data_IF_015046029074
#
_entry.id   IF_015046029074
#
_cell.length_a   1.000
_cell.length_b   1.000
_cell.length_c   1.000
_cell.angle_alpha   90.00
_cell.angle_beta   90.00
_cell.angle_gamma   90.00
#
_symmetry.space_group_name_H-M   'P 1'
#
loop_
_entity.id
_entity.type
_entity.pdbx_description
1 polymer ?
#
# COMPACT_ATOMS: atom_id res chain seq x y z
N UNK A 1 3.46 7.42 -11.96
CA UNK A 1 2.07 8.60 -12.53
C UNK A 1 0.68 8.14 -11.77
N UNK A 2 0.10 6.74 -12.00
CA UNK A 2 -1.30 7.08 -11.06
C UNK A 2 -1.50 7.66 -9.42
N UNK A 3 -0.07 7.61 -8.52
CA UNK A 3 -0.72 8.74 -7.57
C UNK A 3 -0.82 9.77 -8.05
N UNK A 4 0.04 10.50 -8.71
CA UNK A 4 0.04 11.97 -8.64
C UNK A 4 -1.62 12.13 -9.09
N UNK A 5 -2.17 11.37 -10.51
CA UNK A 5 -3.73 11.29 -10.93
C UNK A 5 -4.69 11.70 -9.75
N UNK A 6 -4.73 10.39 -9.05
CA UNK A 6 -5.10 10.46 -7.68
C UNK A 6 -5.08 11.45 -6.88
N UNK A 7 -4.28 12.30 -6.61
CA UNK A 7 -3.89 13.23 -5.34
C UNK A 7 -4.76 14.25 -6.23
N UNK A 8 -4.30 14.50 -7.58
CA UNK A 8 -4.93 15.94 -8.02
C UNK A 8 -6.22 15.58 -8.34
N UNK A 9 -7.15 14.43 -9.04
CA UNK A 9 -8.25 14.38 -8.90
C UNK A 9 -9.32 14.27 -7.89
N UNK A 10 -8.47 13.83 -6.95
CA UNK A 10 -8.72 14.01 -5.47
C UNK A 10 -9.09 15.47 -4.70
N UNK A 11 -7.90 16.38 -4.75
CA UNK A 11 -8.09 17.60 -4.78
C UNK A 11 -8.94 18.61 -5.00
N UNK A 12 -8.71 18.33 -6.72
CA UNK A 12 -9.96 18.83 -7.56
C UNK A 12 -11.20 18.54 -7.09
N UNK A 13 -11.64 17.58 -6.89
CA UNK A 13 -12.92 16.83 -6.57
C UNK A 13 -13.48 17.75 -5.06
N UNK A 14 -12.57 17.67 -4.05
CA UNK A 14 -12.55 18.19 -3.18
C UNK A 14 -13.12 19.95 -3.03
N UNK A 15 -11.97 20.80 -3.92
CA UNK A 15 -12.21 21.88 -4.04
C UNK A 15 -13.26 22.49 -4.93
N UNK A 16 -13.94 21.82 -5.80
CA UNK A 16 -15.13 21.60 -6.67
C UNK A 16 -16.16 21.38 -5.63
N UNK A 17 -16.39 20.63 -4.67
CA UNK A 17 -17.46 20.41 -4.04
C UNK A 17 -18.14 21.92 -3.01
N UNK A 18 -16.85 22.51 -3.16
CA UNK A 18 -17.53 23.59 -2.25
C UNK A 18 -18.05 25.01 -3.23
N UNK A 19 -18.21 25.15 -4.30
CA UNK A 19 -18.12 26.13 -5.57
C UNK A 19 -20.11 26.36 -5.49
N UNK A 20 -20.86 25.22 -5.17
CA UNK A 20 -22.55 25.75 -5.31
C UNK A 20 -22.50 26.07 -4.03
N UNK A 21 -21.41 25.94 -2.77
CA UNK A 21 -22.02 26.79 -1.12
C UNK A 21 -21.81 28.19 -1.42
N UNK A 22 -20.25 28.30 -1.83
CA UNK A 22 -19.74 29.79 -2.03
C UNK A 22 -20.62 30.43 -3.37
N UNK A 23 -21.17 30.02 -3.89
CA UNK A 23 -22.14 30.48 -4.88
C UNK A 23 -23.54 31.11 -4.06
N UNK A 24 -23.65 30.33 -3.20
CA UNK A 24 -24.84 31.44 -2.07
C UNK A 24 -25.90 30.22 -2.20
N UNK A 25 -25.58 28.69 -2.80
CA UNK A 25 -26.51 27.96 -2.59
C UNK A 25 -26.92 27.17 -1.34
N UNK A 26 -27.66 26.26 -1.30
CA UNK A 26 -27.37 25.67 0.17
C UNK A 26 -26.30 25.05 0.64
N UNK A 27 -26.17 24.63 2.36
CA UNK A 27 -24.86 24.59 2.77
C UNK A 27 -24.41 23.05 2.25
N UNK A 28 -23.02 23.13 2.19
CA UNK A 28 -22.18 21.76 1.58
C UNK A 28 -22.82 20.52 2.16
N UNK A 29 -23.56 20.29 3.13
CA UNK A 29 -24.13 18.96 3.93
C UNK A 29 -25.73 18.80 3.44
N UNK A 30 -26.57 19.54 2.89
CA UNK A 30 -27.88 19.71 2.27
C UNK A 30 -27.33 19.64 0.85
N UNK A 31 -26.32 19.58 -0.04
CA UNK A 31 -26.59 19.28 -1.08
C UNK A 31 -25.17 17.94 -1.64
N UNK A 32 -26.58 17.40 -1.98
CA UNK A 32 -26.10 15.73 -2.82
C UNK A 32 -24.94 15.75 -3.34
N UNK A 33 -25.51 16.24 -4.36
CA UNK A 33 -24.05 16.38 -5.70
C UNK A 33 -22.72 16.93 -4.99
N UNK A 34 -22.77 17.55 -3.94
CA UNK A 34 -21.67 18.53 -3.84
C UNK A 34 -20.71 17.28 -2.58
N UNK A 35 -21.87 16.86 -2.02
CA UNK A 35 -21.09 15.74 -0.87
C UNK A 35 -20.80 14.28 -1.43
N UNK A 36 -21.84 13.98 -2.77
CA UNK A 36 -21.10 12.99 -2.86
C UNK A 36 -19.62 13.28 -3.99
N UNK A 37 -18.99 14.62 -4.24
CA UNK A 37 -18.45 14.91 -5.55
C UNK A 37 -17.00 14.96 -3.93
N UNK A 38 -17.54 15.44 -3.08
CA UNK A 38 -16.84 15.38 -1.89
C UNK A 38 -16.20 14.22 -0.85
N UNK A 39 -17.10 13.07 -1.17
CA UNK A 39 -17.05 11.44 -0.42
C UNK A 39 -15.96 10.94 -1.04
N UNK A 40 -16.02 11.63 -2.65
CA UNK A 40 -15.37 10.34 -3.87
C UNK A 40 -13.93 11.52 -4.30
N UNK A 41 -14.07 12.41 -3.72
CA UNK A 41 -12.61 13.19 -3.35
C UNK A 41 -11.96 12.55 -2.27
N UNK A 42 -12.33 12.42 -1.18
CA UNK A 42 -11.63 11.54 -0.33
C UNK A 42 -11.10 10.43 -0.23
N UNK A 43 -12.28 9.35 -0.96
CA UNK A 43 -11.76 7.84 -1.99
C UNK A 43 -10.62 8.02 -2.31
N UNK A 44 -10.64 8.73 -3.76
CA UNK A 44 -9.22 9.01 -4.16
C UNK A 44 -7.92 9.07 -3.49
N UNK A 45 -8.32 9.85 -2.81
CA UNK A 45 -6.93 10.40 -1.76
C UNK A 45 -6.45 9.37 -0.96
N UNK A 46 -7.25 8.31 -0.48
CA UNK A 46 -7.10 7.21 0.25
C UNK A 46 -6.88 6.00 0.10
N UNK A 47 -6.98 5.70 -1.58
CA UNK A 47 -6.79 5.12 -2.58
C UNK A 47 -5.18 4.90 -2.98
N UNK A 48 -4.32 5.66 -2.64
CA UNK A 48 -2.58 6.03 -3.34
C UNK A 48 -2.25 4.75 -1.98
N UNK A 49 -2.07 4.58 -0.85
CA UNK A 49 -1.25 3.30 -0.47
C UNK A 49 -1.91 1.74 -1.09
N UNK A 50 -2.82 1.87 -1.29
CA UNK A 50 -3.05 0.56 -2.24
C UNK A 50 -2.29 -0.17 -3.75
N UNK A 51 -2.32 1.12 -4.37
CA UNK A 51 -1.43 1.95 -5.54
C UNK A 51 -0.14 0.90 -5.58
N UNK A 52 0.66 1.39 -4.78
CA UNK A 52 1.67 0.91 -4.38
C UNK A 52 2.45 -0.40 -4.10
N UNK A 53 1.18 -1.26 -3.40
CA UNK A 53 1.73 -2.36 -2.54
C UNK A 53 1.04 -3.54 -3.46
N UNK A 54 0.57 -3.08 -4.80
CA UNK A 54 0.08 -3.92 -6.61
C UNK A 54 1.62 -4.38 -6.94
N UNK A 55 1.32 -6.14 -6.19
CA UNK A 55 2.00 -7.09 -7.15
C UNK A 55 1.59 -7.06 -8.91
N UNK A 56 2.14 -7.72 -9.59
CA UNK A 56 2.32 -8.07 -10.81
C UNK A 56 0.86 -8.52 -11.34
N UNK A 57 0.37 -9.55 -10.19
CA UNK A 57 -0.82 -10.27 -10.25
C UNK A 57 -2.30 -9.18 -9.82
N UNK A 58 -1.87 -8.27 -9.35
CA UNK A 58 -2.82 -7.65 -8.85
C UNK A 58 -3.01 -6.18 -9.44
N UNK A 59 -1.51 -5.75 -10.13
CA UNK A 59 -1.41 -4.89 -10.43
C UNK A 59 -2.59 -4.27 -11.93
N UNK A 60 -3.40 -4.95 -12.99
CA UNK A 60 -4.58 -4.90 -13.78
C UNK A 60 -5.79 -4.58 -13.24
N UNK A 61 -5.75 -4.94 -12.11
CA UNK A 61 -7.01 -5.23 -11.48
C UNK A 61 -6.92 -3.66 -10.83
N UNK A 62 -5.85 -3.20 -9.86
CA UNK A 62 -5.60 -2.37 -9.23
C UNK A 62 -5.49 -1.09 -10.11
N UNK A 63 -5.39 -0.90 -11.65
CA UNK A 63 -5.53 -0.15 -12.74
C UNK A 63 -6.57 0.28 -13.30
N UNK A 64 -7.18 -0.99 -12.95
CA UNK A 64 -9.15 -0.86 -13.57
C UNK A 64 -9.55 -0.37 -12.51
N UNK A 65 -9.53 -0.27 -11.28
CA UNK A 65 -9.97 0.65 -10.23
C UNK A 65 -9.48 1.84 -10.03
N UNK A 66 -8.42 2.26 -10.35
CA UNK A 66 -7.82 3.78 -10.55
C UNK A 66 -8.60 4.17 -11.68
N UNK A 67 -9.09 3.60 -12.80
CA UNK A 67 -9.26 4.51 -13.99
C UNK A 67 -11.12 4.47 -13.95
N UNK A 68 -11.89 3.49 -13.14
CA UNK A 68 -12.95 3.44 -12.67
C UNK A 68 -13.43 4.70 -11.28
N UNK A 69 -12.46 5.02 -10.21
CA UNK A 69 -12.61 6.12 -9.66
C UNK A 69 -12.71 7.39 -10.03
N UNK A 70 -11.37 7.67 -11.17
CA UNK A 70 -10.94 8.41 -11.75
C UNK A 70 -12.18 9.48 -12.57
N UNK A 71 -12.95 8.03 -13.30
CA UNK A 71 -14.20 8.30 -14.08
C UNK A 71 -15.42 8.38 -13.06
N UNK A 72 -15.48 8.30 -12.30
CA UNK A 72 -16.43 8.76 -11.37
C UNK A 72 -16.64 10.30 -11.13
N UNK A 73 -15.35 10.71 -10.72
CA UNK A 73 -15.28 11.86 -9.68
C UNK A 73 -15.31 12.65 -11.27
N UNK A 74 -14.71 12.82 -12.49
CA UNK A 74 -14.94 13.16 -13.80
C UNK A 74 -17.01 13.55 -14.07
N UNK A 75 -17.09 11.99 -14.22
CA UNK A 75 -18.64 12.46 -13.94
C UNK A 75 -19.15 12.99 -13.31
N UNK A 76 -18.78 12.94 -11.83
CA UNK A 76 -19.89 13.58 -10.83
C UNK A 76 -19.73 15.27 -10.57
N UNK A 77 -18.45 15.07 -10.93
CA UNK A 77 -18.11 16.86 -11.15
C UNK A 77 -18.83 17.44 -12.80
N UNK A 78 -18.94 16.57 -13.72
CA UNK A 78 -20.05 17.37 -14.69
C UNK A 78 -21.27 17.43 -14.24
N UNK A 79 -21.38 16.61 -13.85
CA UNK A 79 -23.28 16.65 -13.22
C UNK A 79 -23.52 17.66 -12.34
N UNK A 80 -22.76 18.35 -11.27
CA UNK A 80 -22.56 19.36 -10.57
C UNK A 80 -22.27 20.65 -11.24
N UNK A 81 -21.39 20.81 -12.00
CA UNK A 81 -20.86 22.18 -13.20
C UNK A 81 -22.01 22.29 -14.11
N UNK A 82 -22.41 20.94 -14.80
CA UNK A 82 -23.87 21.11 -15.45
C UNK A 82 -24.96 20.30 -14.81
N UNK A 83 -25.88 21.12 -14.21
CA UNK A 83 -26.98 20.16 -13.33
C UNK A 83 -27.83 19.80 -14.14
N UNK A 84 -27.58 18.31 -14.37
CA UNK A 84 -28.02 17.25 -15.10
C UNK A 84 -28.51 16.45 -14.17
N UNK A 85 -29.91 16.74 -13.80
CA UNK A 85 -30.52 16.27 -12.38
C UNK A 85 -30.80 14.64 -12.95
N UNK A 86 -31.18 14.84 -14.42
CA UNK A 86 -31.67 12.89 -14.14
C UNK A 86 -30.87 12.69 -15.65
N UNK A 87 -30.45 11.22 -15.63
CA UNK A 87 -29.81 10.86 -16.77
C UNK A 87 -30.83 9.38 -16.87
N UNK A 88 -31.55 9.00 -17.95
CA UNK A 88 -32.67 7.68 -18.91
C UNK A 88 -33.53 7.76 -17.53
N UNK A 89 -33.67 8.81 -16.97
CA UNK A 89 -35.09 9.27 -15.77
C UNK A 89 -34.87 8.55 -14.41
N UNK A 90 -33.56 8.36 -14.38
CA UNK A 90 -32.71 8.82 -13.00
C UNK A 90 -31.68 9.27 -12.23
N UNK A 91 -31.94 9.69 -11.09
CA UNK A 91 -30.72 10.67 -10.61
C UNK A 91 -29.55 10.39 -10.67
N UNK A 92 -28.73 11.04 -11.63
CA UNK A 92 -27.08 11.33 -12.07
C UNK A 92 -26.50 11.03 -11.28
N UNK A 93 -26.21 11.39 -10.00
CA UNK A 93 -25.72 10.64 -9.24
C UNK A 93 -25.46 9.27 -9.18
N UNK A 94 -26.55 8.20 -9.43
CA UNK A 94 -26.69 7.13 -9.31
C UNK A 94 -25.20 6.04 -10.18
N UNK A 95 -25.08 7.07 -11.22
CA UNK A 95 -24.27 6.59 -12.22
C UNK A 95 -22.68 6.69 -11.50
N UNK A 96 -22.14 7.78 -11.33
CA UNK A 96 -21.37 7.70 -10.32
C UNK A 96 -21.26 7.00 -9.25
N UNK A 97 -22.25 6.87 -8.40
CA UNK A 97 -22.20 5.98 -7.06
C UNK A 97 -21.86 4.35 -7.81
N UNK A 98 -22.49 3.59 -8.89
CA UNK A 98 -22.39 2.55 -9.56
C UNK A 98 -20.72 2.29 -9.87
N UNK A 99 -20.09 3.15 -10.74
CA UNK A 99 -19.10 3.08 -11.16
C UNK A 99 -18.07 3.00 -9.84
N UNK A 100 -18.71 3.92 -8.64
CA UNK A 100 -17.53 3.54 -7.06
C UNK A 100 -17.79 2.32 -6.77
N UNK A 101 -19.15 2.08 -6.88
CA UNK A 101 -19.44 0.04 -6.05
C UNK A 101 -18.55 -0.36 -6.89
N UNK A 102 -18.80 -0.84 -8.43
CA UNK A 102 -17.64 -1.43 -9.23
C UNK A 102 -16.25 -1.33 -8.64
N UNK A 103 -15.93 -0.27 -8.76
CA UNK A 103 -14.72 0.07 -8.07
C UNK A 103 -14.00 -0.14 -6.68
N UNK A 104 -14.81 -0.43 -5.77
CA UNK A 104 -14.57 -1.09 -4.35
C UNK A 104 -15.14 -2.59 -4.31
N UNK A 105 -15.92 -3.03 -5.10
CA UNK A 105 -15.76 -4.62 -5.28
C UNK A 105 -14.76 -5.40 -5.68
N UNK A 106 -14.35 -4.42 -7.15
CA UNK A 106 -12.97 -5.11 -7.46
C UNK A 106 -11.68 -4.62 -6.84
N UNK A 107 -12.04 -3.82 -5.83
CA UNK A 107 -10.73 -3.59 -5.21
C UNK A 107 -10.68 -4.78 -3.56
N UNK A 108 -12.03 -4.88 -3.51
CA UNK A 108 -12.24 -6.04 -2.25
C UNK A 108 -11.89 -7.07 -2.63
N UNK A 109 -11.83 -7.58 -4.09
CA UNK A 109 -11.71 -9.06 -4.76
C UNK A 109 -10.20 -9.21 -4.70
N UNK A 110 -8.93 -8.19 -4.78
CA UNK A 110 -7.80 -8.22 -4.40
C UNK A 110 -7.44 -8.06 -3.20
N UNK A 111 -8.44 -7.85 -2.01
CA UNK A 111 -7.52 -8.03 -0.55
C UNK A 111 -7.65 -9.24 0.13
N UNK A 112 -9.13 -9.73 -0.77
CA UNK A 112 -9.31 -11.01 0.21
C UNK A 112 -8.31 -12.33 -0.87
N UNK A 113 -7.56 -12.15 -1.95
CA UNK A 113 -6.54 -13.26 -2.55
C UNK A 113 -5.64 -13.57 -1.95
N UNK A 114 -5.38 -12.42 -0.78
CA UNK A 114 -3.94 -12.53 0.32
C UNK A 114 -4.77 -13.65 1.39
N UNK A 115 -5.87 -13.64 1.65
CA UNK A 115 -6.38 -14.78 3.07
C UNK A 115 -6.32 -16.07 2.30
N UNK A 116 -5.59 -16.40 1.35
CA UNK A 116 -5.29 -17.83 0.97
C UNK A 116 -4.02 -18.91 1.72
N UNK A 117 -3.28 -18.16 2.99
CA UNK A 117 -2.35 -19.09 3.28
C UNK A 117 -3.36 -20.16 4.56
N UNK A 118 -3.19 -21.25 4.41
CA UNK A 118 -3.56 -22.42 5.26
C UNK A 118 -2.91 -21.99 6.37
N UNK A 119 -3.04 -21.78 7.30
CA UNK A 119 -3.04 -21.60 8.64
C UNK A 119 -2.67 -23.33 8.76
N UNK A 120 -1.38 -23.68 8.13
CA UNK A 120 -0.56 -24.60 8.61
C UNK A 120 0.34 -24.50 10.18
N UNK A 121 -0.73 -24.65 11.18
CA UNK A 121 -0.19 -24.90 12.58
C UNK A 121 0.82 -26.15 12.53
N UNK A 122 1.81 -25.29 12.36
CA UNK A 122 3.32 -26.73 12.46
C UNK A 122 3.60 -26.15 14.00
N UNK A 123 3.26 -26.93 14.29
CA UNK A 123 4.55 -27.51 15.57
C UNK A 123 5.52 -27.29 14.93
N UNK A 124 6.61 -26.78 15.56
CA UNK A 124 7.84 -27.22 15.56
C UNK A 124 8.47 -28.06 14.71
N UNK A 125 8.89 -27.88 13.60
CA UNK A 125 9.45 -28.38 12.50
C UNK A 125 10.43 -27.61 11.71
N UNK A 126 11.73 -27.15 11.89
CA UNK A 126 12.67 -26.43 10.76
C UNK A 126 12.05 -26.30 9.65
N UNK A 127 12.14 -25.03 9.39
CA UNK A 127 11.79 -25.35 7.29
C UNK A 127 13.09 -25.24 6.40
N UNK A 128 13.02 -26.01 5.37
CA UNK A 128 13.85 -26.44 4.59
C UNK A 128 14.89 -24.72 4.40
N UNK A 129 15.80 -25.22 4.09
CA UNK A 129 17.04 -24.39 3.45
C UNK A 129 16.89 -24.04 2.39
N UNK A 130 15.72 -22.80 1.98
CA UNK A 130 15.46 -22.85 0.68
C UNK A 130 16.62 -20.89 0.90
N UNK A 131 17.58 -20.64 0.39
CA UNK A 131 18.42 -19.31 0.02
C UNK A 131 18.73 -18.99 1.17
N UNK A 132 19.51 -19.75 2.15
CA UNK A 132 20.13 -18.45 3.16
C UNK A 132 21.54 -18.31 2.66
N UNK A 133 21.62 -17.19 2.95
CA UNK A 133 22.90 -16.70 2.55
C UNK A 133 24.36 -16.29 3.63
N UNK A 134 25.66 -16.64 3.52
CA UNK A 134 26.28 -16.18 4.35
C UNK A 134 26.72 -14.63 3.97
N UNK A 135 27.00 -13.87 5.66
CA UNK A 135 28.06 -12.57 5.27
C UNK A 135 28.63 -12.25 6.98
N UNK A 136 29.31 -11.34 6.71
CA UNK A 136 29.63 -10.65 7.97
C UNK A 136 29.59 -9.09 8.33
N UNK A 137 29.47 -8.83 9.47
CA UNK A 137 28.39 -7.94 10.14
C UNK A 137 29.79 -6.73 9.68
N UNK A 138 28.96 -5.57 9.06
CA UNK A 138 29.77 -4.54 8.36
C UNK A 138 29.88 -3.62 9.69
N UNK A 139 29.06 -3.37 10.03
CA UNK A 139 28.75 -2.25 11.13
C UNK A 139 27.17 -2.84 11.96
N UNK A 140 27.09 -2.32 12.86
CA UNK A 140 26.02 -2.55 13.97
C UNK A 140 25.65 -1.81 15.02
N UNK A 141 24.71 -0.38 14.77
CA UNK A 141 24.57 0.34 16.12
C UNK A 141 23.52 -0.09 16.86
N UNK A 142 23.74 -0.76 17.94
CA UNK A 142 23.43 -0.81 19.15
C UNK A 142 21.97 -0.12 19.74
N UNK A 143 22.63 1.23 19.93
CA UNK A 143 21.65 2.06 20.30
C UNK A 143 20.14 2.39 19.62
N UNK A 144 20.69 2.35 18.25
CA UNK A 144 19.77 2.50 16.92
C UNK A 144 19.09 1.15 16.40
N UNK A 145 19.25 -0.16 16.69
CA UNK A 145 19.03 -1.57 16.89
C UNK A 145 18.95 -1.48 15.05
N UNK A 146 20.16 -1.01 14.16
CA UNK A 146 20.28 -1.22 13.10
C UNK A 146 21.24 -1.37 12.75
N UNK A 147 22.00 -2.03 11.12
CA UNK A 147 23.39 -2.31 10.41
C UNK A 147 23.35 -2.99 9.28
N UNK A 148 24.32 -3.15 9.09
CA UNK A 148 24.67 -3.74 7.29
C UNK A 148 25.81 -5.10 7.86
N UNK A 149 25.08 -5.85 6.85
CA UNK A 149 26.35 -6.81 6.83
C UNK A 149 26.51 -7.04 4.93
N UNK A 150 27.79 -7.23 5.29
CA UNK A 150 28.39 -7.76 3.70
C UNK A 150 28.39 -8.87 3.13
N UNK A 151 27.65 -9.15 2.21
CA UNK A 151 27.16 -10.64 1.47
C UNK A 151 28.23 -11.00 1.41
N UNK A 152 28.86 -11.95 1.14
CA UNK A 152 29.69 -13.19 0.64
C UNK A 152 29.78 -12.92 -1.24
N UNK A 153 28.41 -12.71 -1.68
CA UNK A 153 28.01 -12.28 -2.47
C UNK A 153 28.19 -10.76 -3.46
N UNK A 154 28.80 -10.32 -2.59
CA UNK A 154 29.48 -8.54 -2.77
C UNK A 154 28.72 -7.59 -2.44
N UNK A 155 26.97 -7.80 -2.63
CA UNK A 155 26.18 -6.64 -1.93
C UNK A 155 26.07 -6.39 -0.19
N UNK A 156 25.75 -4.83 -0.05
CA UNK A 156 25.38 -4.86 1.61
C UNK A 156 24.16 -5.12 1.68
N UNK A 157 23.72 -5.71 2.74
CA UNK A 157 22.23 -5.82 3.55
C UNK A 157 22.05 -5.45 4.50
N UNK A 158 20.83 -4.65 4.44
CA UNK A 158 20.46 -4.23 5.50
C UNK A 158 19.54 -4.95 6.92
N UNK A 159 20.38 -4.74 7.99
CA UNK A 159 19.38 -5.44 9.19
C UNK A 159 18.92 -4.53 10.30
N UNK A 160 17.64 -5.09 10.61
CA UNK A 160 17.22 -4.30 11.85
C UNK A 160 17.34 -5.36 12.82
N UNK A 161 17.45 -5.04 14.13
CA UNK A 161 17.33 -5.82 15.38
C UNK A 161 16.10 -7.05 15.44
N UNK A 162 15.49 -6.60 15.11
CA UNK A 162 14.14 -7.91 14.80
C UNK A 162 14.16 -8.66 14.35
N UNK A 163 15.16 -8.80 13.49
CA UNK A 163 15.31 -9.56 11.84
C UNK A 163 16.39 -10.71 13.12
N UNK A 164 17.27 -10.54 14.21
CA UNK A 164 17.88 -11.03 14.28
C UNK A 164 17.21 -12.19 15.32
N UNK A 165 17.58 -13.12 14.89
CA UNK A 165 16.95 -14.33 16.49
C UNK A 165 17.64 -14.82 17.61
N UNK A 166 17.03 -14.92 18.90
CA UNK A 166 17.70 -15.27 20.19
C UNK A 166 16.32 -14.50 21.14
N UNK A 167 16.64 -15.18 21.83
CA UNK A 167 16.10 -14.43 23.18
C UNK A 167 16.90 -13.20 24.00
N UNK A 168 16.36 -12.03 24.87
CA UNK A 168 17.33 -11.04 25.72
C UNK A 168 18.07 -10.47 24.21
N UNK A 169 19.18 -9.71 24.25
CA UNK A 169 19.56 -8.57 23.70
C UNK A 169 19.78 -9.32 22.32
N UNK A 170 19.21 -8.91 21.22
CA UNK A 170 19.41 -8.74 19.87
C UNK A 170 20.73 -7.82 19.03
N UNK A 171 21.86 -8.23 19.18
CA UNK A 171 22.65 -7.77 19.03
C UNK A 171 23.59 -7.85 18.10
N UNK A 172 24.43 -7.47 17.51
CA UNK A 172 25.05 -8.13 16.38
C UNK A 172 26.56 -6.92 16.70
N UNK A 173 27.49 -8.21 16.52
CA UNK A 173 28.85 -7.39 16.29
C UNK A 173 29.85 -7.21 15.28
N UNK A 174 30.76 -5.92 14.74
CA UNK A 174 31.02 -5.79 14.09
C UNK A 174 31.98 -6.87 13.27
N UNK A 175 32.10 -7.18 12.23
CA UNK A 175 33.48 -8.39 11.76
C UNK A 175 32.24 -9.83 11.99
N UNK A 176 31.01 -10.12 12.65
CA UNK A 176 30.77 -11.20 13.23
C UNK A 176 30.05 -11.58 12.07
N UNK A 177 30.82 -12.90 11.68
CA UNK A 177 29.63 -14.16 10.87
C UNK A 177 28.33 -14.72 11.11
N UNK A 178 27.54 -13.93 10.41
CA UNK A 178 26.08 -14.60 10.41
C UNK A 178 25.31 -15.24 8.98
N UNK A 179 24.49 -16.02 9.36
CA UNK A 179 23.68 -16.72 8.02
C UNK A 179 22.20 -15.93 7.94
N UNK A 180 21.69 -15.76 7.22
CA UNK A 180 20.10 -15.09 6.59
C UNK A 180 19.48 -15.02 5.43
N UNK A 181 18.31 -14.69 5.49
CA UNK A 181 17.71 -15.05 4.32
C UNK A 181 17.56 -13.18 3.55
N UNK A 182 17.52 -13.13 2.18
CA UNK A 182 17.06 -12.06 1.55
C UNK A 182 15.99 -11.81 1.02
N UNK A 183 15.51 -10.34 1.93
CA UNK A 183 14.01 -9.90 1.36
C UNK A 183 14.09 -8.81 0.55
N UNK A 184 13.60 -8.56 -0.66
CA UNK A 184 12.71 -7.09 -1.17
C UNK A 184 12.20 -6.47 -0.58
N UNK A 185 12.51 -5.21 -0.21
CA UNK A 185 11.90 -4.49 0.51
C UNK A 185 11.80 -2.91 0.03
N UNK A 186 10.88 -1.90 0.18
CA UNK A 186 10.50 -0.74 -0.27
C UNK A 186 12.34 0.39 0.01
N UNK A 187 13.28 -0.11 0.63
CA UNK A 187 14.17 0.31 1.06
C UNK A 187 15.37 -0.28 0.36
N UNK A 188 14.91 -1.65 -0.42
CA UNK A 188 16.39 -2.13 -0.38
C UNK A 188 16.23 -3.36 -0.27
N UNK A 189 17.48 -4.56 -0.65
CA UNK A 189 17.66 -5.74 0.28
C UNK A 189 18.26 -5.83 1.97
N UNK A 190 17.00 -6.41 2.48
CA UNK A 190 16.70 -6.39 3.96
C UNK A 190 17.61 -8.13 4.10
N UNK A 191 17.81 -8.28 5.36
CA UNK A 191 18.28 -9.38 5.87
C UNK A 191 17.03 -9.64 6.49
N UNK A 192 16.48 -11.13 6.36
CA UNK A 192 15.92 -11.61 7.61
C UNK A 192 16.41 -12.78 8.25
N UNK A 193 15.55 -13.49 9.62
CA UNK A 193 15.93 -14.58 9.86
C UNK A 193 17.70 -14.92 10.44
N UNK A 194 18.40 -13.74 10.46
CA UNK A 194 19.36 -13.28 10.97
C UNK A 194 20.02 -14.41 12.10
N UNK A 195 20.97 -15.24 12.11
CA UNK A 195 21.52 -16.22 12.73
C UNK A 195 22.93 -16.08 13.11
N UNK A 196 23.29 -15.32 14.52
CA UNK A 196 24.96 -15.60 14.63
C UNK A 196 25.89 -16.89 13.76
N UNK A 197 26.81 -17.35 13.13
CA UNK A 197 27.53 -18.50 12.96
C UNK A 197 28.49 -18.81 14.16
N UNK A 198 28.18 -19.61 15.27
CA UNK A 198 29.05 -19.84 16.22
C UNK A 198 30.58 -20.25 15.26
N UNK A 199 32.01 -19.84 15.54
CA UNK A 199 33.29 -21.03 15.61
C UNK A 199 32.81 -21.95 15.57
N UNK A 200 33.08 -23.11 15.13
CA UNK A 200 32.99 -24.41 15.85
C UNK A 200 33.93 -24.45 17.20
N UNK A 201 33.99 -25.12 17.73
CA UNK A 201 35.06 -25.13 18.89
C UNK A 201 35.65 -26.27 18.22
#
# INVERSE_FOLDING_TARGET
MLKIVHVLAGAIALLLSFVPSLRGGLPLLLQPEALCLLMLGLLNAQFIPSAQLADARTRPVIVAVSLLLVLAVVLQAAVLLAPLPEIAGQPATLASLLLVFVAVLLHLATIQVSGGQPAARTRASTPPSVGRETGTVKWFNTSKGFGFISRDSGDDVFVHFRAIRGEGHRVLVEGQRVEFTIMMRDKGLQAEDVIPVQPGR
#
